data_IF_256908208523
#
_entry.id   IF_256908208523
#
_cell.length_a   1.000
_cell.length_b   1.000
_cell.length_c   1.000
_cell.angle_alpha   90.00
_cell.angle_beta   90.00
_cell.angle_gamma   90.00
#
_symmetry.space_group_name_H-M   'P 1'
#
loop_
_entity.id
_entity.type
_entity.pdbx_description
1 polymer ?
#
# COMPACT_ATOMS: atom_id res chain seq x y z
N UNK A 1 -26.95 3.52 4.89
CA UNK A 1 -25.80 4.20 4.78
C UNK A 1 -26.85 5.48 5.61
N UNK A 2 -26.38 6.07 6.62
CA UNK A 2 -26.66 7.37 7.15
C UNK A 2 -26.10 8.45 6.75
N UNK A 3 -24.61 8.71 5.95
CA UNK A 3 -24.61 9.86 4.99
C UNK A 3 -23.54 9.45 3.59
N UNK A 4 -23.48 10.45 2.86
CA UNK A 4 -23.13 10.10 1.84
C UNK A 4 -22.45 11.73 1.52
N UNK A 5 -21.18 11.72 1.14
CA UNK A 5 -20.49 12.83 0.29
C UNK A 5 -19.41 12.52 -1.40
N UNK A 6 -19.70 13.15 -1.99
CA UNK A 6 -19.20 13.44 -3.00
C UNK A 6 -18.10 14.81 -3.44
N UNK A 7 -16.93 14.46 -3.13
CA UNK A 7 -16.20 15.49 -3.37
C UNK A 7 -15.05 15.80 -4.48
N UNK A 8 -14.87 15.97 -5.92
CA UNK A 8 -14.01 15.73 -7.03
C UNK A 8 -14.47 14.15 -6.82
N UNK A 9 -12.23 13.01 -6.57
CA UNK A 9 -12.65 11.96 -6.79
C UNK A 9 -12.83 10.58 -5.42
N UNK A 10 -12.99 11.55 -4.14
CA UNK A 10 -13.21 11.03 -3.37
C UNK A 10 -14.62 10.90 -2.93
N UNK A 11 -15.37 9.39 -2.89
CA UNK A 11 -16.46 9.56 -2.51
C UNK A 11 -16.69 8.90 -1.32
N UNK A 12 -17.31 9.43 -0.31
CA UNK A 12 -17.92 9.02 0.94
C UNK A 12 -18.81 8.40 1.66
N UNK A 13 -18.92 6.84 1.94
CA UNK A 13 -20.26 6.55 2.95
C UNK A 13 -20.20 6.37 3.37
N UNK A 14 -20.81 6.78 4.74
CA UNK A 14 -20.55 6.18 6.28
C UNK A 14 -22.17 5.72 6.75
N UNK A 15 -22.24 4.25 7.04
CA UNK A 15 -22.91 3.60 7.80
C UNK A 15 -22.91 2.73 9.16
N UNK A 16 -23.55 1.56 8.84
CA UNK A 16 -23.63 0.35 9.61
C UNK A 16 -23.04 -0.85 8.73
N UNK A 17 -22.45 -1.62 9.03
CA UNK A 17 -22.58 -3.41 8.78
C UNK A 17 -22.87 -4.03 9.67
N UNK A 18 -23.78 -4.98 9.92
CA UNK A 18 -24.45 -5.60 11.04
C UNK A 18 -24.47 -3.98 11.92
N UNK A 19 -23.79 -4.51 13.44
CA UNK A 19 -23.79 -3.75 14.84
C UNK A 19 -22.54 -2.55 14.41
N UNK A 20 -21.94 -2.24 13.49
CA UNK A 20 -20.53 -1.99 13.31
C UNK A 20 -20.60 -0.44 12.86
N UNK A 21 -20.37 0.48 13.22
CA UNK A 21 -20.56 1.82 11.92
C UNK A 21 -19.11 1.94 11.58
N UNK A 22 -19.00 2.52 9.71
CA UNK A 22 -17.64 1.93 9.27
C UNK A 22 -18.38 3.30 8.41
N UNK A 23 -16.79 3.79 7.81
CA UNK A 23 -16.89 4.78 6.39
C UNK A 23 -16.28 3.89 5.62
N UNK A 24 -16.60 4.33 4.34
CA UNK A 24 -15.53 3.74 2.73
C UNK A 24 -15.67 4.79 2.53
N UNK A 25 -14.34 5.48 1.59
CA UNK A 25 -13.57 6.37 0.84
C UNK A 25 -13.58 5.75 -0.23
N UNK A 26 -13.91 6.45 -1.75
CA UNK A 26 -12.83 6.26 -2.84
C UNK A 26 -11.13 6.74 -2.45
N UNK A 27 -10.57 6.43 -3.21
CA UNK A 27 -9.37 7.38 -2.81
C UNK A 27 -8.84 7.33 -4.49
N UNK A 28 -9.46 7.14 -5.05
CA UNK A 28 -8.85 7.26 -6.65
C UNK A 28 -7.68 6.33 -7.13
N UNK A 29 -6.78 6.50 -7.81
CA UNK A 29 -5.71 5.97 -7.97
C UNK A 29 -4.02 6.62 -7.96
N UNK A 30 -2.98 5.91 -7.48
CA UNK A 30 -1.67 6.36 -7.14
C UNK A 30 -1.48 6.90 -5.60
N UNK A 31 -0.27 6.76 -5.63
CA UNK A 31 0.25 6.65 -4.13
C UNK A 31 0.24 8.54 -3.74
N UNK A 32 -0.31 9.52 -4.14
CA UNK A 32 -0.34 10.94 -3.60
C UNK A 32 -1.70 11.56 -3.66
N UNK A 33 -2.94 10.26 -4.38
CA UNK A 33 -4.46 10.32 -3.66
C UNK A 33 -4.40 9.82 -2.57
N UNK A 34 -3.79 8.59 -1.73
CA UNK A 34 -3.42 8.25 -0.47
C UNK A 34 -3.03 9.03 0.50
N UNK A 35 -1.66 9.52 0.31
CA UNK A 35 -1.08 10.78 0.58
C UNK A 35 -2.30 11.90 1.42
N UNK A 36 -2.96 12.50 0.60
CA UNK A 36 -4.19 13.08 0.77
C UNK A 36 -5.49 12.43 1.70
N UNK A 37 -5.67 11.53 1.39
CA UNK A 37 -6.58 11.18 2.31
C UNK A 37 -6.49 10.29 3.33
N UNK A 38 -4.81 9.88 3.64
CA UNK A 38 -4.75 9.56 5.00
C UNK A 38 -4.20 10.54 5.70
N UNK A 39 -3.60 11.44 5.21
CA UNK A 39 -3.34 13.26 6.11
C UNK A 39 -4.44 13.75 6.78
N UNK A 40 -5.89 13.71 5.79
CA UNK A 40 -6.78 14.65 5.92
C UNK A 40 -7.72 13.69 7.08
N UNK A 41 -7.81 12.31 6.86
CA UNK A 41 -7.79 11.22 8.08
C UNK A 41 -8.05 11.51 9.39
N UNK A 42 -6.36 11.69 9.54
CA UNK A 42 -5.40 11.74 10.59
C UNK A 42 -6.00 13.24 11.27
N UNK A 43 -5.90 13.88 10.45
CA UNK A 43 -6.34 15.61 10.89
C UNK A 43 -7.61 15.93 11.05
N UNK A 44 -8.77 15.30 10.59
CA UNK A 44 -10.32 14.99 10.99
C UNK A 44 -10.15 14.37 12.65
N UNK A 45 -9.61 13.25 12.47
CA UNK A 45 -9.33 12.50 14.32
C UNK A 45 -8.69 13.48 15.35
N UNK A 46 -6.96 13.80 14.42
CA UNK A 46 -6.12 14.31 15.70
C UNK A 46 -5.74 16.09 15.80
N UNK A 47 -6.29 16.22 15.24
CA UNK A 47 -6.52 18.03 15.23
C UNK A 47 -7.69 18.72 15.30
N UNK A 48 -7.45 19.68 16.48
CA UNK A 48 -8.50 20.73 16.72
C UNK A 48 -8.45 21.52 15.39
N UNK A 49 -9.64 21.33 15.27
CA UNK A 49 -9.20 22.58 13.41
C UNK A 49 -10.09 24.02 14.34
N UNK A 50 -10.22 24.37 15.27
CA UNK A 50 -10.61 25.45 16.22
C UNK A 50 -8.96 26.47 16.37
N UNK A 51 -8.66 25.37 17.10
CA UNK A 51 -7.02 26.25 17.55
C UNK A 51 -6.27 25.44 16.59
N UNK A 52 -6.19 24.93 15.66
CA UNK A 52 -5.22 24.04 14.41
C UNK A 52 -4.14 23.62 15.24
N UNK A 53 -4.53 22.95 16.51
CA UNK A 53 -3.26 22.13 16.88
C UNK A 53 -3.32 20.64 17.53
N UNK A 54 -2.50 19.89 17.47
CA UNK A 54 -2.80 18.17 17.78
C UNK A 54 -3.08 18.02 19.00
N UNK A 55 -4.60 17.57 18.68
CA UNK A 55 -5.05 17.41 20.41
C UNK A 55 -4.26 16.33 20.95
N UNK A 56 -4.68 16.37 22.32
CA UNK A 56 -3.58 15.86 23.29
C UNK A 56 -4.18 14.00 23.74
N UNK A 57 -5.22 13.78 23.18
CA UNK A 57 -5.10 12.56 22.97
C UNK A 57 -5.40 12.09 21.62
N UNK A 58 -4.23 11.24 21.16
CA UNK A 58 -4.44 11.05 19.88
C UNK A 58 -5.66 9.48 19.39
N UNK A 59 -6.80 9.78 18.81
CA UNK A 59 -7.37 8.85 18.05
C UNK A 59 -6.73 7.47 17.04
N UNK A 60 -6.86 6.35 17.48
CA UNK A 60 -5.90 5.43 16.21
C UNK A 60 -6.76 5.07 15.42
N UNK A 61 -6.52 5.20 13.94
CA UNK A 61 -7.20 4.95 12.79
C UNK A 61 -7.67 3.14 12.76
N UNK A 62 -8.33 2.49 12.36
CA UNK A 62 -7.89 1.44 11.86
C UNK A 62 -8.42 1.64 9.82
N UNK A 63 -7.30 1.44 9.83
CA UNK A 63 -8.21 1.80 8.34
C UNK A 63 -7.42 0.29 7.44
N UNK A 64 -8.31 -0.17 6.43
CA UNK A 64 -8.01 -1.07 5.84
C UNK A 64 -8.53 -0.67 4.36
N UNK A 65 -7.53 -0.80 3.56
CA UNK A 65 -7.34 -0.47 1.65
C UNK A 65 -7.80 -2.10 1.28
N UNK A 66 -8.71 -1.86 0.48
CA UNK A 66 -9.07 -2.73 -0.47
C UNK A 66 -9.08 -2.24 -2.08
N UNK A 67 -8.51 -2.85 -3.02
CA UNK A 67 -8.30 -2.75 -4.21
C UNK A 67 -8.07 -3.50 -5.30
N UNK A 68 -7.86 -3.90 -6.48
CA UNK A 68 -7.89 -5.01 -7.39
C UNK A 68 -5.68 -4.68 -7.85
N UNK A 69 -5.13 -6.31 -7.51
CA UNK A 69 -3.92 -5.70 -7.97
C UNK A 69 -3.48 -7.28 -9.25
N UNK A 70 -2.74 -6.67 -10.10
CA UNK A 70 -1.86 -7.85 -10.92
C UNK A 70 -1.18 -9.06 -10.19
N UNK A 71 -1.35 -10.39 -9.76
CA UNK A 71 -1.10 -11.45 -9.64
C UNK A 71 0.41 -11.62 -10.02
N UNK A 72 1.25 -11.69 -9.17
CA UNK A 72 3.01 -11.86 -9.82
C UNK A 72 3.46 -13.59 -9.47
N UNK A 73 2.24 -14.25 -8.99
CA UNK A 73 2.68 -15.91 -8.81
C UNK A 73 1.79 -16.92 -9.22
N UNK A 74 2.24 -17.91 -9.98
CA UNK A 74 1.70 -18.40 -10.84
C UNK A 74 0.35 -19.37 -9.85
N UNK A 75 0.66 -19.63 -8.95
CA UNK A 75 -0.08 -20.40 -7.80
C UNK A 75 -1.26 -19.32 -7.07
N UNK A 76 -0.94 -18.07 -7.58
CA UNK A 76 -1.95 -17.29 -7.02
C UNK A 76 -3.70 -16.83 -8.15
N UNK A 77 -4.26 -17.70 -8.35
CA UNK A 77 -5.03 -17.32 -9.69
C UNK A 77 -6.32 -16.53 -9.64
N UNK A 78 -6.47 -15.83 -10.76
CA UNK A 78 -7.53 -14.73 -10.79
C UNK A 78 -8.47 -15.27 -9.76
N UNK A 79 -9.40 -13.75 -9.30
CA UNK A 79 -10.43 -13.78 -7.97
C UNK A 79 -9.91 -14.61 -7.07
N UNK A 80 -8.45 -14.42 -6.90
CA UNK A 80 -7.96 -15.37 -5.59
C UNK A 80 -7.86 -13.00 -4.90
N UNK A 81 -8.01 -13.35 -3.17
CA UNK A 81 -7.92 -12.41 -2.24
C UNK A 81 -6.46 -12.40 -1.50
N UNK A 82 -5.77 -11.89 -1.92
CA UNK A 82 -4.13 -11.65 -1.30
C UNK A 82 -4.08 -10.37 -0.12
N UNK A 83 -4.00 -10.45 1.22
CA UNK A 83 -3.87 -10.26 2.60
C UNK A 83 -2.07 -9.85 2.22
N UNK A 84 -1.92 -8.01 2.23
CA UNK A 84 -1.02 -7.57 2.31
C UNK A 84 -0.07 -7.92 3.55
N UNK A 85 0.81 -8.76 4.23
CA UNK A 85 1.35 -8.41 5.16
C UNK A 85 2.42 -7.57 5.58
N UNK A 86 3.03 -7.25 4.00
CA UNK A 86 4.22 -5.61 3.66
C UNK A 86 3.90 -4.85 2.27
N UNK A 87 3.47 -3.61 2.67
CA UNK A 87 3.85 -2.70 1.43
C UNK A 87 5.03 -2.23 0.79
N UNK A 88 5.36 -2.69 -0.36
CA UNK A 88 6.67 -2.07 -1.07
C UNK A 88 6.19 -1.45 -1.68
N UNK A 89 7.04 0.15 -1.37
CA UNK A 89 6.84 0.51 -2.91
C UNK A 89 8.17 1.01 -3.53
N UNK A 90 7.71 2.08 -4.55
CA UNK A 90 8.46 1.69 -5.46
C UNK A 90 8.55 3.37 -6.35
N UNK A 91 7.29 3.99 -5.53
CA UNK A 91 6.97 5.18 -5.63
C UNK A 91 7.47 6.37 -5.16
N UNK A 92 8.67 6.14 -4.38
CA UNK A 92 9.35 6.86 -3.47
C UNK A 92 8.93 8.31 -2.40
N UNK A 93 7.18 8.00 -2.46
CA UNK A 93 6.81 8.94 -1.27
C UNK A 93 7.08 8.77 -0.17
N UNK A 94 7.17 7.64 0.74
CA UNK A 94 7.48 7.45 2.19
C UNK A 94 8.66 8.13 1.99
N UNK A 95 9.56 8.61 1.50
CA UNK A 95 11.01 8.86 1.49
C UNK A 95 11.01 11.08 1.90
N UNK A 96 9.57 11.35 2.02
CA UNK A 96 9.18 12.96 2.51
C UNK A 96 8.78 12.64 3.87
N UNK A 97 8.47 11.51 4.55
CA UNK A 97 8.60 11.05 5.80
C UNK A 97 9.36 10.51 6.48
N UNK A 98 9.29 10.67 7.70
CA UNK A 98 10.09 9.80 8.87
C UNK A 98 9.56 8.83 9.46
N UNK A 99 10.53 7.96 8.83
CA UNK A 99 9.64 6.71 8.50
C UNK A 99 10.73 5.76 9.79
N UNK A 100 10.40 4.99 10.43
CA UNK A 100 11.41 4.07 11.48
C UNK A 100 10.97 2.59 11.30
N UNK A 101 11.33 2.10 10.33
CA UNK A 101 11.83 0.81 9.65
C UNK A 101 12.27 -0.26 11.21
N UNK A 102 11.77 -1.08 11.52
CA UNK A 102 12.28 -2.46 11.87
C UNK A 102 13.23 -2.64 11.36
N UNK A 103 13.78 -3.88 13.10
CA UNK A 103 14.63 -4.99 11.76
C UNK A 103 14.86 -5.64 10.99
N UNK A 104 13.18 -6.08 10.51
CA UNK A 104 13.14 -7.30 9.80
C UNK A 104 12.13 -6.57 8.63
N UNK A 105 11.97 -5.43 8.51
CA UNK A 105 11.87 -4.26 7.43
C UNK A 105 13.06 -3.89 6.84
N UNK A 106 14.19 -3.50 7.48
CA UNK A 106 14.93 -3.35 7.24
C UNK A 106 16.40 -4.66 6.29
N UNK A 107 16.01 -5.93 6.76
CA UNK A 107 16.59 -7.01 6.24
C UNK A 107 15.84 -7.11 4.95
N UNK A 108 14.51 -7.09 4.97
CA UNK A 108 13.65 -7.31 3.89
C UNK A 108 13.86 -6.07 3.01
N UNK A 109 14.18 -5.21 3.10
CA UNK A 109 14.94 -3.97 2.29
C UNK A 109 15.96 -3.83 1.81
N UNK A 110 17.14 -4.48 2.64
CA UNK A 110 18.31 -4.65 1.91
C UNK A 110 18.05 -6.06 0.93
N UNK A 111 17.59 -7.48 1.43
CA UNK A 111 17.16 -8.15 0.44
C UNK A 111 17.05 -7.86 -0.70
N UNK A 112 15.53 -7.05 -1.02
CA UNK A 112 15.34 -6.48 -1.99
C UNK A 112 16.30 -5.96 -3.12
N UNK A 113 16.80 -4.69 -2.07
CA UNK A 113 18.17 -3.96 -2.95
C UNK A 113 18.95 -4.88 -3.16
N UNK A 114 19.21 -5.75 -2.72
CA UNK A 114 20.69 -6.64 -3.22
C UNK A 114 19.90 -7.78 -4.10
N UNK A 115 18.85 -8.23 -4.39
CA UNK A 115 18.05 -8.49 -5.79
C UNK A 115 18.14 -8.32 -6.93
N UNK A 116 17.31 -6.74 -6.52
CA UNK A 116 16.76 -6.33 -7.84
C UNK A 116 17.94 -5.02 -8.50
N UNK A 117 18.98 -4.71 -7.47
CA UNK A 117 19.88 -3.44 -8.00
C UNK A 117 19.09 -2.61 -8.25
N UNK A 118 17.39 -2.15 -7.75
CA UNK A 118 16.76 -0.92 -7.88
C UNK A 118 17.56 0.10 -7.02
N UNK A 119 18.10 -0.32 -5.87
CA UNK A 119 18.62 1.01 -4.35
C UNK A 119 19.60 1.90 -4.68
N UNK A 120 20.56 0.98 -6.43
CA UNK A 120 21.63 2.10 -6.49
C UNK A 120 21.49 2.81 -7.65
N UNK A 121 19.78 2.70 -7.80
CA UNK A 121 19.65 3.95 -9.57
C UNK A 121 18.61 5.00 -9.04
N UNK A 122 18.04 5.57 -9.65
CA UNK A 122 16.91 6.50 -9.46
C UNK A 122 15.68 6.25 -8.36
N UNK A 123 15.06 4.88 -8.37
CA UNK A 123 14.42 4.77 -7.73
C UNK A 123 15.02 4.20 -6.28
N UNK A 124 14.39 4.63 -4.88
CA UNK A 124 14.43 3.92 -3.32
C UNK A 124 13.43 2.94 -3.10
N UNK A 125 13.65 2.36 -3.03
CA UNK A 125 12.36 1.91 -2.59
C UNK A 125 12.27 1.69 -1.11
N UNK A 126 11.17 1.07 -0.35
CA UNK A 126 10.70 1.53 0.88
C UNK A 126 10.07 0.50 1.48
N UNK A 127 9.40 -0.43 2.24
CA UNK A 127 8.49 -1.13 3.13
C UNK A 127 8.37 -0.81 4.71
N UNK A 128 6.59 -1.44 4.44
CA UNK A 128 6.35 -1.07 5.78
C UNK A 128 5.22 -2.08 6.41
N UNK A 129 5.48 -2.95 7.40
CA UNK A 129 4.39 -3.88 7.43
C UNK A 129 2.98 -3.70 8.35
N UNK A 130 1.91 -4.54 7.48
CA UNK A 130 0.63 -4.49 7.91
C UNK A 130 0.63 -4.85 9.21
N UNK A 131 -0.62 -3.64 10.14
CA UNK A 131 -0.80 -3.80 11.03
C UNK A 131 -1.16 -5.10 11.40
N UNK A 132 -0.51 -5.88 12.77
CA UNK A 132 -0.51 -7.00 13.27
C UNK A 132 -2.22 -7.44 13.80
N UNK A 133 -2.43 -6.12 14.35
CA UNK A 133 -3.84 -6.57 14.65
C UNK A 133 -4.85 -6.62 13.75
N UNK A 134 -4.51 -5.80 12.80
CA UNK A 134 -5.67 -6.29 11.63
C UNK A 134 -4.92 -7.60 10.80
N UNK A 135 -4.10 -7.79 10.24
CA UNK A 135 -3.87 -8.89 9.15
C UNK A 135 -3.77 -10.18 10.13
N UNK A 136 -4.10 -10.68 10.87
CA UNK A 136 -4.75 -12.04 11.76
C UNK A 136 -5.59 -12.17 11.27
N UNK A 137 -6.60 -11.34 11.08
CA UNK A 137 -7.95 -11.48 10.51
C UNK A 137 -8.02 -12.44 8.88
N UNK A 138 -7.50 -11.84 8.35
CA UNK A 138 -7.01 -12.58 7.03
C UNK A 138 -5.92 -13.64 6.57
N UNK A 139 -6.17 -14.37 7.20
CA UNK A 139 -5.58 -15.66 7.19
C UNK A 139 -6.10 -17.35 6.65
N UNK A 140 -7.09 -17.31 6.89
CA UNK A 140 -8.59 -18.13 5.91
C UNK A 140 -8.95 -17.71 4.63
N UNK A 141 -8.44 -18.56 3.18
CA UNK A 141 -8.68 -18.51 2.50
C UNK A 141 -8.15 -16.85 1.78
N UNK A 142 -7.20 -15.91 2.28
CA UNK A 142 -6.43 -15.45 1.95
C UNK A 142 -4.75 -15.84 1.35
N UNK A 143 -4.34 -15.72 0.21
CA UNK A 143 -2.87 -15.67 -0.17
C UNK A 143 -2.51 -14.37 0.83
N UNK A 144 -0.94 -14.67 1.55
CA UNK A 144 -0.31 -13.53 2.44
C UNK A 144 0.88 -13.31 1.62
N UNK A 145 1.68 -12.28 1.31
CA UNK A 145 2.82 -11.67 0.95
C UNK A 145 2.97 -10.44 0.91
N UNK A 146 4.37 -9.93 0.11
CA UNK A 146 3.90 -8.33 -0.11
C UNK A 146 3.44 -8.20 -1.41
N UNK A 147 3.07 -6.83 -0.89
CA UNK A 147 2.41 -6.58 -2.28
C UNK A 147 3.44 -5.25 -2.86
N UNK A 148 3.52 -5.08 -4.10
CA UNK A 148 4.45 -4.14 -4.58
C UNK A 148 3.48 -2.88 -4.97
N UNK A 149 3.90 -1.17 -4.47
CA UNK A 149 3.05 -0.50 -5.18
C UNK A 149 4.19 -0.22 -6.52
N UNK A 150 3.41 0.53 -7.56
CA UNK A 150 3.93 0.75 -8.50
C UNK A 150 3.66 2.45 -9.08
N UNK A 151 4.85 3.22 -9.48
CA UNK A 151 3.89 4.72 -9.58
C UNK A 151 3.01 5.07 -10.72
N UNK A 152 2.95 4.27 -11.22
CA UNK A 152 2.43 4.29 -12.77
C UNK A 152 1.94 2.64 -13.50
N UNK A 153 0.92 2.51 -14.15
CA UNK A 153 -0.13 1.13 -14.59
C UNK A 153 1.17 0.80 -15.58
N UNK A 154 1.56 1.26 -16.66
CA UNK A 154 2.32 0.80 -17.96
C UNK A 154 4.33 0.30 -18.01
N UNK A 155 4.45 1.35 -18.00
CA UNK A 155 6.30 1.08 -17.64
C UNK A 155 6.53 0.57 -16.45
N UNK A 156 5.99 1.04 -14.62
CA UNK A 156 6.78 0.83 -13.76
C UNK A 156 5.92 -0.68 -13.68
N UNK A 157 4.72 -1.27 -14.30
CA UNK A 157 4.88 -2.50 -14.40
C UNK A 157 4.65 -3.44 -15.39
N UNK A 158 5.81 -3.11 -15.80
CA UNK A 158 6.46 -3.44 -16.96
C UNK A 158 5.70 -4.01 -18.69
N UNK A 159 4.84 -3.18 -18.78
CA UNK A 159 4.06 -2.62 -20.21
C UNK A 159 4.64 -2.05 -21.16
N UNK A 160 5.31 -2.63 -22.02
CA UNK A 160 5.75 -2.00 -23.33
C UNK A 160 4.44 -1.09 -24.52
N UNK A 161 4.38 0.00 -24.61
CA UNK A 161 4.22 0.06 -26.04
C UNK A 161 5.02 0.82 -27.14
N UNK A 162 5.00 2.14 -26.80
CA UNK A 162 6.00 2.87 -27.69
C UNK A 162 7.41 3.42 -27.09
N UNK A 163 7.03 3.72 -25.53
CA UNK A 163 8.34 3.60 -25.16
C UNK A 163 9.17 2.83 -24.16
N UNK A 164 10.40 2.15 -24.53
CA UNK A 164 10.98 1.77 -23.96
C UNK A 164 11.32 1.58 -22.43
N UNK A 165 11.61 0.40 -21.82
CA UNK A 165 11.16 0.48 -19.97
C UNK A 165 12.65 0.80 -19.84
N UNK A 166 13.09 1.74 -18.67
CA UNK A 166 14.11 1.68 -17.71
C UNK A 166 14.86 0.76 -17.11
N UNK A 167 13.62 -0.17 -16.70
CA UNK A 167 13.65 -1.45 -15.86
C UNK A 167 13.25 -2.77 -16.85
N UNK A 168 13.60 -3.04 -17.51
CA UNK A 168 12.92 -4.28 -18.45
C UNK A 168 12.84 -5.79 -17.75
N UNK A 169 13.89 -5.66 -16.56
CA UNK A 169 13.77 -6.93 -15.97
C UNK A 169 12.84 -6.90 -14.48
N UNK A 170 12.06 -5.94 -14.06
CA UNK A 170 11.91 -5.10 -12.92
C UNK A 170 10.73 -6.67 -12.53
N UNK A 171 9.93 -7.46 -13.52
CA UNK A 171 8.30 -8.19 -13.26
C UNK A 171 9.37 -8.77 -12.75
N UNK A 172 10.29 -9.64 -13.66
CA UNK A 172 11.04 -10.83 -13.08
C UNK A 172 11.59 -11.02 -11.86
N UNK A 173 12.38 -9.49 -11.52
CA UNK A 173 12.62 -9.60 -10.54
C UNK A 173 12.07 -9.69 -9.30
N UNK A 174 10.62 -8.57 -9.53
CA UNK A 174 9.72 -8.83 -8.39
C UNK A 174 9.47 -10.48 -7.70
N UNK A 175 8.57 -11.16 -9.26
CA UNK A 175 8.36 -12.82 -9.15
C UNK A 175 9.41 -13.59 -8.86
N UNK A 176 10.45 -13.47 -8.65
CA UNK A 176 11.75 -13.65 -8.38
C UNK A 176 11.96 -13.94 -6.86
N UNK A 177 11.74 -12.65 -6.42
CA UNK A 177 12.31 -11.97 -4.88
C UNK A 177 11.70 -12.72 -4.01
N UNK A 178 12.25 -13.62 -2.91
CA UNK A 178 12.10 -14.32 -2.06
C UNK A 178 13.30 -14.09 -0.77
N UNK A 179 12.45 -14.11 0.12
CA UNK A 179 13.57 -13.86 1.65
C UNK A 179 13.09 -14.42 3.00
N UNK A 180 13.82 -15.49 3.46
CA UNK A 180 13.26 -16.27 4.36
C UNK A 180 11.54 -17.09 3.70
N UNK A 181 10.35 -16.84 4.31
CA UNK A 181 9.02 -17.20 4.06
C UNK A 181 8.20 -15.58 3.46
N UNK A 182 9.25 -14.80 2.99
CA UNK A 182 8.68 -13.63 2.30
C UNK A 182 8.80 -14.02 1.22
N UNK A 183 7.53 -13.66 0.15
CA UNK A 183 8.04 -13.02 -1.57
C UNK A 183 6.96 -11.94 -1.71
N UNK A 184 6.90 -11.72 -2.67
CA UNK A 184 6.07 -10.88 -4.07
C UNK A 184 5.01 -11.67 -3.84
N UNK A 185 4.08 -11.04 -3.87
CA UNK A 185 2.58 -11.75 -4.45
C UNK A 185 2.12 -11.08 -5.52
N UNK A 186 1.66 -9.86 -5.19
CA UNK A 186 1.23 -9.32 -6.29
C UNK A 186 1.70 -7.78 -6.18
N UNK A 187 1.45 -6.50 -7.15
CA UNK A 187 1.46 -5.51 -7.75
C UNK A 187 0.32 -4.33 -8.10
N UNK A 188 0.19 -3.12 -7.24
CA UNK A 188 -0.59 -2.40 -7.60
C UNK A 188 0.40 -1.13 -7.57
N UNK A 189 -0.99 -0.31 -7.37
CA UNK A 189 -0.29 1.48 -7.13
C UNK A 189 -0.75 1.94 -6.05
N UNK A 190 -0.91 1.64 -4.92
CA UNK A 190 -1.73 2.50 -3.28
C UNK A 190 -1.17 1.72 -2.27
N UNK A 191 -0.67 0.45 -1.76
CA UNK A 191 -0.88 -0.28 -0.87
C UNK A 191 0.36 0.05 0.33
N UNK A 192 1.57 0.72 -0.47
CA UNK A 192 2.66 0.98 0.60
C UNK A 192 2.61 2.52 1.06
N UNK A 193 2.14 3.21 0.31
CA UNK A 193 1.46 4.46 0.75
C UNK A 193 0.97 5.09 2.10
#
# INVERSE_FOLDING_TARGET
IEYKNNHREFITHTGFIGKKRISCVSTGIGPDNIDIVLNELDALANIDLTSRSIREELTCLNIIRLGTSGSLQKNIPVDSFVASTHGLGLDNLMHFYRIQNNEEEKQLIHAFNTHTQLGSGKVSPYISMASGALIKHFTKNYHQGITVTCPGFYGPQGWVLRLGLGYPQLIDNLTGFKFGNYRITNFEMETSA
#
